data_IF_590416289534
#
_entry.id   IF_590416289534
#
_cell.length_a   1.000
_cell.length_b   1.000
_cell.length_c   1.000
_cell.angle_alpha   90.00
_cell.angle_beta   90.00
_cell.angle_gamma   90.00
#
_symmetry.space_group_name_H-M   'P 1'
#
loop_
_entity.id
_entity.type
_entity.pdbx_description
1 polymer ?
#
# COMPACT_ATOMS: atom_id res chain seq x y z
N UNK A 1 -3.39 -2.29 25.35
CA UNK A 1 -2.51 -3.55 25.02
C UNK A 1 -2.15 -3.75 23.57
N UNK A 2 -2.34 -3.69 22.65
CA UNK A 2 -2.87 -3.62 21.08
C UNK A 2 -1.68 -2.68 20.43
N UNK A 3 -1.67 -1.31 21.09
CA UNK A 3 -0.73 -0.83 20.76
C UNK A 3 0.96 -1.40 21.15
N UNK A 4 0.94 -1.70 22.27
CA UNK A 4 2.26 -2.33 22.72
C UNK A 4 2.59 -3.78 22.12
N UNK A 5 1.39 -4.44 21.52
CA UNK A 5 2.07 -5.77 21.10
C UNK A 5 2.31 -5.40 19.15
N UNK A 6 1.55 -3.95 18.51
CA UNK A 6 1.83 -4.03 17.34
C UNK A 6 3.38 -2.91 17.76
N UNK A 7 3.47 -2.55 18.46
CA UNK A 7 5.06 -1.92 18.93
C UNK A 7 6.20 -2.53 18.76
N UNK A 8 5.67 -4.09 19.29
CA UNK A 8 6.55 -4.86 19.92
C UNK A 8 7.24 -5.69 18.04
N UNK A 9 7.97 -6.43 17.93
CA UNK A 9 8.60 -6.93 16.88
C UNK A 9 8.15 -8.73 16.67
N UNK A 10 7.19 -8.83 17.38
CA UNK A 10 6.06 -10.16 17.61
C UNK A 10 5.69 -10.81 16.53
N UNK A 11 6.33 -12.14 16.52
CA UNK A 11 5.57 -12.98 15.30
C UNK A 11 4.68 -12.82 15.26
N UNK A 12 3.27 -12.32 16.44
CA UNK A 12 1.78 -12.40 16.24
C UNK A 12 1.54 -10.79 15.29
N UNK A 13 2.51 -9.82 16.07
CA UNK A 13 2.32 -8.76 15.27
C UNK A 13 2.15 -8.53 13.53
N UNK A 14 3.39 -9.85 13.17
CA UNK A 14 3.86 -9.79 11.83
C UNK A 14 2.92 -11.11 11.16
N UNK A 15 1.78 -11.24 11.78
CA UNK A 15 1.00 -12.09 11.32
C UNK A 15 -0.27 -11.42 11.00
N UNK A 16 -0.77 -10.94 11.99
CA UNK A 16 -2.28 -10.29 12.50
C UNK A 16 -1.72 -8.93 11.61
N UNK A 17 -0.98 -8.31 11.46
CA UNK A 17 -1.14 -6.86 10.35
C UNK A 17 -1.81 -7.32 8.87
N UNK A 18 -0.74 -7.73 8.23
CA UNK A 18 -1.45 -8.46 7.23
C UNK A 18 -2.73 -8.91 7.01
N UNK A 19 -3.35 -9.89 7.95
CA UNK A 19 -4.38 -10.36 8.04
C UNK A 19 -5.91 -9.15 8.47
N UNK A 20 -5.31 -8.22 9.03
CA UNK A 20 -5.89 -6.68 9.53
C UNK A 20 -6.07 -6.15 8.29
N UNK A 21 -5.51 -5.97 7.24
CA UNK A 21 -5.13 -5.30 5.95
C UNK A 21 -6.00 -6.21 5.36
N UNK A 22 -6.37 -7.41 5.21
CA UNK A 22 -7.07 -8.32 4.47
C UNK A 22 -8.45 -8.25 4.72
N UNK A 23 -9.07 -7.94 6.05
CA UNK A 23 -10.39 -7.88 7.12
C UNK A 23 -10.43 -6.62 6.39
N UNK A 24 -9.91 -5.54 6.60
CA UNK A 24 -10.74 -4.30 6.30
C UNK A 24 -10.78 -3.77 5.20
N UNK A 25 -10.47 -4.64 4.03
CA UNK A 25 -10.51 -4.65 2.59
C UNK A 25 -11.54 -5.32 2.16
N UNK A 26 -12.07 -6.75 2.91
CA UNK A 26 -13.17 -7.85 2.81
C UNK A 26 -14.28 -7.44 1.72
N UNK A 27 -14.71 -6.21 2.37
CA UNK A 27 -16.51 -5.08 2.66
C UNK A 27 -16.03 -5.29 0.48
N UNK A 28 -14.32 -4.68 -0.09
CA UNK A 28 -14.50 -4.53 -1.28
C UNK A 28 -14.56 -5.46 -2.26
N UNK A 29 -14.16 -6.59 -1.92
CA UNK A 29 -14.63 -8.09 -2.34
C UNK A 29 -16.02 -8.41 -3.01
N UNK A 30 -17.04 -8.09 -1.66
CA UNK A 30 -18.21 -8.53 -2.05
C UNK A 30 -19.40 -7.53 -2.28
N UNK A 31 -19.30 -6.34 -2.19
CA UNK A 31 -20.22 -5.38 -2.20
C UNK A 31 -19.75 -4.37 -4.19
N UNK A 32 -21.05 -4.86 -4.98
CA UNK A 32 -20.22 -3.76 -5.89
C UNK A 32 -20.72 -2.29 -6.18
N UNK A 33 -19.74 -1.98 -6.11
CA UNK A 33 -19.10 -0.27 -6.03
C UNK A 33 -19.74 0.38 -7.35
N UNK A 34 -21.38 0.68 -7.45
CA UNK A 34 -21.05 1.60 -8.81
C UNK A 34 -21.17 2.98 -8.32
N UNK A 35 -19.59 3.32 -8.05
CA UNK A 35 -19.40 4.80 -7.21
C UNK A 35 -18.62 5.68 -8.69
N UNK A 36 -19.12 6.29 -9.34
CA UNK A 36 -19.14 7.53 -10.62
C UNK A 36 -17.98 8.47 -9.11
N UNK A 37 -16.77 8.43 -9.44
CA UNK A 37 -16.07 9.54 -8.59
C UNK A 37 -15.67 10.66 -9.78
N UNK A 38 -14.94 11.56 -9.16
CA UNK A 38 -14.30 12.98 -9.87
C UNK A 38 -13.32 12.51 -10.13
N UNK A 39 -12.53 10.98 -10.02
CA UNK A 39 -11.34 10.15 -10.41
C UNK A 39 -11.76 9.88 -11.67
N UNK A 40 -12.46 9.49 -11.93
CA UNK A 40 -12.98 8.74 -13.60
C UNK A 40 -12.69 9.85 -14.80
N UNK A 41 -11.64 10.58 -14.76
CA UNK A 41 -10.55 11.06 -15.71
C UNK A 41 -10.25 10.44 -16.48
N UNK A 42 -9.90 10.49 -17.87
CA UNK A 42 -9.97 9.47 -19.05
C UNK A 42 -8.25 8.61 -18.31
N UNK A 43 -8.41 7.39 -18.48
CA UNK A 43 -7.16 7.15 -17.96
C UNK A 43 -6.09 7.36 -19.33
N UNK A 44 -5.00 7.65 -19.18
CA UNK A 44 -4.28 7.19 -19.93
C UNK A 44 -3.90 5.57 -20.94
N UNK A 45 -3.98 6.09 -22.44
CA UNK A 45 -4.09 4.87 -23.31
C UNK A 45 -2.98 3.86 -23.00
N UNK A 46 -1.83 3.75 -22.72
CA UNK A 46 -0.79 2.97 -21.73
C UNK A 46 -1.31 2.24 -20.56
N UNK A 47 -2.68 2.44 -19.72
CA UNK A 47 -3.25 1.81 -18.53
C UNK A 47 -4.44 1.43 -19.26
N UNK A 48 -5.01 1.79 -20.36
CA UNK A 48 -6.42 1.12 -20.91
C UNK A 48 -5.87 -0.28 -21.80
N UNK A 49 -4.60 -0.23 -22.39
CA UNK A 49 -3.76 -1.45 -23.29
C UNK A 49 -2.90 -2.31 -22.63
N UNK A 50 -2.45 -1.74 -21.28
CA UNK A 50 -1.08 -2.65 -20.63
C UNK A 50 -1.95 -3.45 -19.56
N UNK A 51 -2.95 -2.41 -18.55
CA UNK A 51 -2.93 -2.97 -17.02
C UNK A 51 -4.04 -3.37 -17.09
N UNK A 52 -5.45 -2.65 -17.49
CA UNK A 52 -6.89 -2.68 -17.19
C UNK A 52 -7.16 -4.09 -18.13
N UNK A 53 -6.86 -4.65 -19.10
CA UNK A 53 -6.64 -5.57 -19.44
C UNK A 53 -6.59 -6.97 -18.52
N UNK A 54 -5.55 -7.10 -17.99
CA UNK A 54 -5.31 -8.13 -16.59
C UNK A 54 -5.34 -8.12 -15.69
N UNK A 55 -5.17 -6.85 -14.97
CA UNK A 55 -5.85 -6.55 -13.37
C UNK A 55 -7.18 -5.83 -13.24
N UNK A 56 -7.57 -5.70 -14.27
CA UNK A 56 -8.87 -4.60 -14.53
C UNK A 56 -10.48 -5.84 -15.31
N UNK A 57 -10.00 -7.06 -15.67
CA UNK A 57 -10.51 -8.13 -16.19
C UNK A 57 -12.08 -8.28 -15.65
N UNK A 58 -11.73 -8.50 -14.12
CA UNK A 58 -12.99 -8.70 -13.18
C UNK A 58 -12.96 -7.95 -12.22
N UNK A 59 -13.82 -7.52 -11.51
CA UNK A 59 -14.19 -6.91 -9.85
C UNK A 59 -13.17 -7.54 -9.06
N UNK A 60 -13.49 -8.78 -9.34
CA UNK A 60 -12.32 -9.67 -8.49
C UNK A 60 -10.74 -9.56 -8.62
N UNK A 61 -10.26 -9.41 -9.62
CA UNK A 61 -8.92 -9.04 -10.09
C UNK A 61 -8.25 -7.57 -10.07
N UNK A 62 -9.54 -7.01 -9.94
CA UNK A 62 -8.93 -5.29 -9.89
C UNK A 62 -8.86 -5.41 -8.12
N UNK A 63 -9.94 -5.82 -7.84
CA UNK A 63 -10.00 -5.45 -6.46
C UNK A 63 -8.44 -6.73 -5.83
N UNK A 64 -7.75 -7.52 -5.56
CA UNK A 64 -7.53 -8.18 -5.34
C UNK A 64 -5.67 -7.54 -5.93
N UNK A 65 -5.83 -6.88 -7.45
CA UNK A 65 -4.64 -6.09 -7.77
C UNK A 65 -4.24 -4.39 -7.27
N UNK A 66 -4.99 -3.79 -6.54
CA UNK A 66 -5.88 -2.77 -6.04
C UNK A 66 -5.17 -3.32 -4.48
N UNK A 67 -5.82 -4.20 -3.90
CA UNK A 67 -4.98 -4.91 -2.59
C UNK A 67 -3.48 -5.09 -1.93
N UNK A 68 -3.32 -5.79 -3.39
CA UNK A 68 -1.65 -5.98 -3.37
C UNK A 68 -0.38 -5.01 -3.51
N UNK A 69 -0.82 -4.13 -4.33
CA UNK A 69 -0.63 -2.42 -4.32
C UNK A 69 -0.42 -1.98 -3.17
N UNK A 70 -1.60 -1.67 -2.50
CA UNK A 70 -1.51 -1.26 -1.23
C UNK A 70 -0.80 -2.05 -0.34
N UNK A 71 -0.81 -3.12 -0.24
CA UNK A 71 0.09 -4.15 0.83
C UNK A 71 1.04 -3.36 0.58
N UNK A 72 2.26 -4.06 -1.03
CA UNK A 72 3.13 -3.67 -1.07
C UNK A 72 4.04 -2.37 -0.78
N UNK A 73 2.85 -1.44 -1.07
CA UNK A 73 3.32 -0.06 -1.24
C UNK A 73 3.28 0.53 0.70
N UNK A 74 2.18 0.06 1.33
CA UNK A 74 2.45 0.00 2.94
C UNK A 74 3.93 -0.38 3.62
N UNK A 75 4.09 -1.98 3.30
CA UNK A 75 5.31 -3.02 3.47
C UNK A 75 6.48 -1.55 3.00
N UNK A 76 6.91 -0.85 2.30
CA UNK A 76 7.83 0.19 1.76
C UNK A 76 7.91 1.11 2.65
N UNK A 77 6.45 1.88 2.84
CA UNK A 77 6.69 3.04 3.89
C UNK A 77 7.04 2.31 5.25
N UNK A 78 6.43 1.05 5.48
CA UNK A 78 7.20 0.68 6.98
C UNK A 78 8.54 0.56 7.12
N UNK A 79 9.25 -0.05 5.94
CA UNK A 79 10.67 -0.56 6.04
C UNK A 79 11.55 1.01 5.62
N UNK A 80 10.99 2.09 5.38
CA UNK A 80 11.75 2.99 5.01
C UNK A 80 11.40 3.78 6.80
N UNK A 81 10.14 3.83 7.10
CA UNK A 81 9.88 4.14 8.40
C UNK A 81 10.89 3.94 9.95
N UNK A 82 11.08 2.45 9.42
CA UNK A 82 12.11 1.42 10.21
C UNK A 82 13.61 1.96 10.22
N UNK A 83 13.57 2.04 8.60
CA UNK A 83 15.32 2.31 8.02
C UNK A 83 16.04 3.50 8.51
N UNK A 84 15.47 4.61 8.82
CA UNK A 84 15.45 6.15 8.77
C UNK A 84 15.37 6.57 10.47
N UNK A 85 14.98 5.33 11.28
CA UNK A 85 14.90 5.46 12.26
C UNK A 85 13.53 5.98 13.07
N UNK A 86 12.92 6.90 11.88
CA UNK A 86 11.50 7.53 12.75
C UNK A 86 10.45 6.91 13.42
N UNK A 87 10.63 5.73 13.95
CA UNK A 87 10.26 4.68 14.66
C UNK A 87 11.32 4.14 15.62
N UNK A 88 11.35 4.95 16.65
CA UNK A 88 12.53 4.09 17.60
C UNK A 88 12.86 2.68 17.40
N UNK A 89 11.77 1.94 17.20
CA UNK A 89 11.62 0.68 17.16
C UNK A 89 11.37 -0.22 16.38
N UNK A 90 11.64 -1.50 15.81
CA UNK A 90 11.13 -1.73 14.50
C UNK A 90 9.45 -2.64 14.80
N UNK A 91 8.54 -1.92 13.87
CA UNK A 91 7.59 -1.87 14.35
C UNK A 91 6.42 -1.93 13.17
N UNK A 92 5.40 -2.77 12.89
CA UNK A 92 4.52 -2.59 11.49
C UNK A 92 3.30 -1.31 11.87
N UNK A 93 3.48 -0.55 12.93
CA UNK A 93 1.95 -0.07 12.75
C UNK A 93 1.61 1.46 11.53
N UNK A 94 3.31 1.45 11.09
CA UNK A 94 2.91 2.47 9.53
C UNK A 94 2.30 1.73 8.83
N UNK A 95 2.63 0.27 8.57
CA UNK A 95 1.67 -0.28 7.25
C UNK A 95 0.43 -0.22 7.81
N UNK A 96 -0.23 -0.26 9.36
CA UNK A 96 -1.13 -0.47 9.88
C UNK A 96 -2.12 0.83 9.72
N UNK A 97 -1.38 1.84 9.90
CA UNK A 97 -2.16 3.18 9.74
C UNK A 97 -2.07 3.57 8.61
N UNK A 98 -1.78 3.08 7.70
CA UNK A 98 -1.44 3.49 5.88
C UNK A 98 -2.79 2.46 6.06
N UNK A 99 -3.04 1.34 5.94
CA UNK A 99 -3.64 0.35 5.72
C UNK A 99 -5.32 0.98 6.38
N UNK A 100 -5.41 1.33 7.32
CA UNK A 100 -6.65 2.10 7.71
C UNK A 100 -6.75 3.56 7.10
N UNK A 101 -6.42 4.21 6.46
CA UNK A 101 -6.62 5.08 6.09
C UNK A 101 -6.80 5.63 4.63
N UNK A 102 -6.14 4.03 3.89
CA UNK A 102 -6.30 3.29 2.55
C UNK A 102 -8.07 2.71 2.67
N UNK A 103 -8.38 2.17 3.72
CA UNK A 103 -9.79 1.19 4.16
C UNK A 103 -11.01 2.12 4.44
N UNK A 104 -10.51 3.79 4.64
CA UNK A 104 -11.46 4.77 4.62
C UNK A 104 -12.77 4.73 3.71
N UNK A 105 -12.58 4.57 2.66
CA UNK A 105 -13.18 4.89 1.27
C UNK A 105 -13.50 3.75 0.39
N UNK A 106 -14.89 3.04 0.07
CA UNK A 106 -14.47 2.06 -0.89
C UNK A 106 -14.13 3.06 -2.40
N UNK A 107 -13.86 3.78 -2.79
CA UNK A 107 -13.24 4.79 -3.81
C UNK A 107 -11.88 5.01 -4.01
N UNK A 108 -11.31 5.08 -2.65
CA UNK A 108 -9.93 4.99 -3.11
C UNK A 108 -9.40 3.50 -3.23
N UNK A 109 -10.03 2.28 -2.64
CA UNK A 109 -10.12 0.70 -2.99
C UNK A 109 -10.17 0.13 -4.54
N UNK A 110 -10.88 1.05 -5.39
CA UNK A 110 -10.86 1.32 -6.14
C UNK A 110 -9.83 0.99 -7.54
N UNK A 111 -9.26 -0.13 -8.29
CA UNK A 111 -8.09 -0.09 -9.23
C UNK A 111 -8.20 1.08 -10.35
N UNK A 112 -7.30 2.24 -9.78
CA UNK A 112 -6.85 3.19 -10.82
C UNK A 112 -4.89 3.02 -10.54
N UNK A 113 -4.71 4.06 -12.26
CA UNK A 113 -3.71 4.37 -12.54
C UNK A 113 -2.62 5.39 -11.05
N UNK A 114 -3.54 5.11 -10.44
CA UNK A 114 -3.10 5.98 -8.96
C UNK A 114 -2.02 5.23 -7.75
N UNK A 115 -2.56 3.78 -8.07
CA UNK A 115 -2.13 3.14 -7.30
C UNK A 115 -0.63 2.39 -7.69
N UNK A 116 -0.41 2.44 -8.94
CA UNK A 116 0.89 2.03 -9.37
C UNK A 116 1.58 3.48 -9.69
N UNK A 117 1.13 4.64 -9.87
CA UNK A 117 2.34 5.99 -9.24
C UNK A 117 2.86 6.02 -7.99
N UNK A 118 1.80 5.49 -6.97
CA UNK A 118 1.72 5.64 -5.98
C UNK A 118 3.15 4.72 -5.65
N UNK A 119 2.77 3.46 -5.42
CA UNK A 119 3.74 2.44 -5.55
C UNK A 119 5.00 2.74 -6.30
N UNK A 120 5.41 3.00 -7.29
CA UNK A 120 6.55 3.40 -7.87
C UNK A 120 7.05 4.62 -7.57
N UNK A 121 6.07 5.54 -7.11
CA UNK A 121 6.92 7.08 -6.53
C UNK A 121 7.61 6.64 -5.21
N UNK A 122 6.73 5.90 -3.98
CA UNK A 122 7.18 5.08 -3.01
C UNK A 122 8.45 4.36 -3.03
N UNK A 123 8.31 3.70 -3.90
CA UNK A 123 9.76 2.78 -4.08
C UNK A 123 11.20 3.09 -4.47
N UNK A 124 10.88 4.41 -5.57
CA UNK A 124 11.70 5.15 -6.16
C UNK A 124 12.42 6.30 -5.04
N UNK A 125 11.34 6.62 -4.51
CA UNK A 125 12.03 7.63 -2.81
C UNK A 125 12.86 6.57 -2.05
N UNK A 126 12.11 5.59 -1.85
CA UNK A 126 13.33 4.45 -0.55
C UNK A 126 14.46 4.17 -1.60
N UNK A 127 15.03 3.91 -2.92
CA UNK A 127 15.77 3.97 -3.57
C UNK A 127 16.72 5.06 -3.17
N UNK A 128 15.80 5.96 -3.82
CA UNK A 128 16.65 7.47 -3.43
C UNK A 128 17.35 7.85 -2.06
N UNK A 129 16.99 7.70 -1.21
CA UNK A 129 17.23 8.01 0.75
C UNK A 129 18.09 6.86 0.61
N UNK A 130 18.36 5.21 -0.02
CA UNK A 130 19.32 4.52 0.12
C UNK A 130 20.25 4.76 -0.40
N UNK A 131 20.30 5.58 -1.27
CA UNK A 131 21.46 5.98 -2.20
C UNK A 131 22.41 6.84 -1.26
N UNK A 132 21.38 7.74 -0.80
CA UNK A 132 21.93 8.68 0.34
C UNK A 132 23.25 8.38 1.16
N UNK A 133 22.07 6.81 2.10
CA UNK A 133 22.95 6.69 3.27
C UNK A 133 24.37 5.64 2.96
N UNK A 134 24.06 5.70 1.63
CA UNK A 134 25.64 5.01 1.46
C UNK A 134 26.76 5.45 1.12
N UNK A 135 26.72 7.21 0.83
CA UNK A 135 27.51 7.89 0.37
C UNK A 135 28.96 7.66 1.74
N UNK A 136 29.82 7.05 1.17
CA UNK A 136 30.93 7.07 2.29
C UNK A 136 31.30 8.58 2.53
N UNK A 137 32.05 8.38 3.58
CA UNK A 137 32.90 9.64 4.31
C UNK A 137 33.57 9.87 3.08
N UNK A 138 33.60 11.30 2.23
CA UNK A 138 34.84 11.10 1.42
C UNK A 138 36.24 11.27 2.68
N UNK A 139 37.03 10.71 1.88
CA UNK A 139 38.13 11.01 2.77
C UNK A 139 38.97 12.29 3.98
#
# INVERSE_FOLDING_TARGET
MLFKSLHSNSISATMLTPLAVILLWSRYFVVDIAHFTVLDNPSMPLWDVLILPYFGYSSFTAALASLILVILTGVLINTMAVRYGLIRRQSLIVLLVYALLTSAFLSVQKLSPVWFFVFFFVAGLNRVFGAVGKRKPAV
#
